data_IF_341841273830
#
_entry.id   IF_341841273830
#
_cell.length_a   1.000
_cell.length_b   1.000
_cell.length_c   1.000
_cell.angle_alpha   90.00
_cell.angle_beta   90.00
_cell.angle_gamma   90.00
#
_symmetry.space_group_name_H-M   'P 1'
#
loop_
_entity.id
_entity.type
_entity.pdbx_description
1 polymer ?
#
# COMPACT_ATOMS: atom_id res chain seq x y z
N UNK A 1 17.87 -2.04 2.18
CA UNK A 1 17.78 -1.95 0.56
C UNK A 1 16.13 -2.15 0.07
N UNK A 2 15.51 -1.25 -0.79
CA UNK A 2 14.64 -1.20 -0.96
C UNK A 2 13.87 -1.91 -2.36
N UNK A 3 13.04 -2.63 -1.92
CA UNK A 3 12.68 -3.36 -3.13
C UNK A 3 11.53 -2.29 -3.95
N UNK A 4 12.11 -2.64 -5.55
CA UNK A 4 11.63 -1.89 -6.66
C UNK A 4 10.97 -2.59 -7.37
N UNK A 5 10.08 -1.77 -8.63
CA UNK A 5 8.97 -2.74 -9.63
C UNK A 5 10.27 -3.80 -10.24
N UNK A 6 11.72 -3.20 -10.65
CA UNK A 6 12.51 -3.93 -11.11
C UNK A 6 13.20 -5.34 -10.49
N UNK A 7 13.22 -5.20 -8.81
CA UNK A 7 12.92 -6.30 -8.33
C UNK A 7 11.86 -7.38 -7.88
N UNK A 8 11.04 -6.63 -8.21
CA UNK A 8 9.91 -7.63 -8.40
C UNK A 8 9.82 -8.58 -9.59
N UNK A 9 9.68 -7.47 -10.69
CA UNK A 9 9.99 -8.28 -11.89
C UNK A 9 11.38 -9.44 -11.94
N UNK A 10 12.40 -9.55 -11.69
CA UNK A 10 13.39 -10.30 -11.33
C UNK A 10 12.86 -11.43 -10.95
N UNK A 11 12.48 -11.58 -9.61
CA UNK A 11 12.04 -12.25 -8.80
C UNK A 11 11.04 -13.06 -9.77
N UNK A 12 10.17 -12.83 -10.07
CA UNK A 12 8.88 -13.11 -10.88
C UNK A 12 9.54 -14.06 -12.09
N UNK A 13 10.52 -13.15 -12.96
CA UNK A 13 11.32 -14.18 -13.86
C UNK A 13 12.16 -15.58 -12.87
N UNK A 14 12.85 -15.15 -12.03
CA UNK A 14 13.83 -16.22 -11.39
C UNK A 14 12.71 -17.38 -10.87
N UNK A 15 11.61 -17.04 -10.55
CA UNK A 15 10.62 -18.04 -9.75
C UNK A 15 9.86 -18.99 -10.54
N UNK A 16 9.32 -17.96 -11.53
CA UNK A 16 8.08 -18.81 -12.23
C UNK A 16 8.82 -19.00 -13.63
N UNK A 17 10.01 -18.68 -14.05
CA UNK A 17 10.57 -18.93 -15.32
C UNK A 17 9.84 -18.27 -16.91
N UNK A 18 9.27 -17.14 -16.06
CA UNK A 18 8.68 -15.92 -17.40
C UNK A 18 9.75 -14.95 -18.11
N UNK A 19 9.40 -15.22 -19.00
CA UNK A 19 10.82 -13.68 -19.88
C UNK A 19 10.66 -12.46 -19.02
N UNK A 20 11.34 -11.96 -19.46
CA UNK A 20 11.59 -10.64 -18.53
C UNK A 20 10.67 -9.68 -19.14
N UNK A 21 10.04 -9.82 -20.63
CA UNK A 21 8.97 -9.00 -21.03
C UNK A 21 7.67 -9.53 -20.29
N UNK A 22 7.61 -11.17 -20.50
CA UNK A 22 6.10 -11.57 -19.49
C UNK A 22 5.89 -10.93 -17.86
N UNK A 23 7.30 -10.73 -17.85
CA UNK A 23 7.31 -10.74 -16.23
C UNK A 23 7.19 -8.64 -15.55
N UNK A 24 7.68 -8.02 -16.64
CA UNK A 24 7.67 -6.44 -16.76
C UNK A 24 5.68 -6.51 -17.07
N UNK A 25 5.24 -6.86 -17.60
CA UNK A 25 3.80 -7.24 -17.90
C UNK A 25 2.91 -7.08 -16.48
N UNK A 26 3.45 -8.19 -16.36
CA UNK A 26 2.44 -8.81 -15.19
C UNK A 26 2.78 -8.11 -13.61
N UNK A 27 3.18 -7.41 -13.57
CA UNK A 27 4.27 -6.68 -12.36
C UNK A 27 3.07 -5.22 -13.13
N UNK A 28 3.32 -4.52 -14.15
CA UNK A 28 2.57 -3.21 -14.15
C UNK A 28 0.60 -3.86 -14.35
N UNK A 29 0.81 -4.99 -14.69
CA UNK A 29 -0.67 -4.92 -14.68
C UNK A 29 -1.11 -4.93 -12.97
N UNK A 30 -0.57 -6.22 -11.75
CA UNK A 30 -1.19 -5.82 -10.90
C UNK A 30 -1.42 -4.67 -10.18
N UNK A 31 -0.22 -3.98 -10.42
CA UNK A 31 0.11 -2.50 -10.23
C UNK A 31 -0.94 -1.75 -10.57
N UNK A 32 -1.01 -1.39 -11.54
CA UNK A 32 -2.26 -0.81 -12.22
C UNK A 32 -3.71 -1.50 -11.86
N UNK A 33 -3.89 -2.76 -11.42
CA UNK A 33 -5.47 -2.99 -10.98
C UNK A 33 -5.75 -2.55 -9.72
N UNK A 34 -4.34 -2.44 -8.81
CA UNK A 34 -4.18 -1.81 -7.12
C UNK A 34 -4.57 -0.30 -7.16
N UNK A 35 -3.84 0.65 -8.17
CA UNK A 35 -3.70 1.53 -8.65
C UNK A 35 -5.74 2.40 -8.58
N UNK A 36 -6.09 1.43 -9.59
CA UNK A 36 -7.57 1.79 -10.14
C UNK A 36 -8.74 1.58 -9.34
N UNK A 37 -8.27 0.59 -8.31
CA UNK A 37 -9.04 0.32 -7.36
C UNK A 37 -9.34 1.60 -6.10
N UNK A 38 -7.68 1.68 -6.05
CA UNK A 38 -7.65 2.90 -5.42
C UNK A 38 -8.53 4.15 -5.83
N UNK A 39 -7.62 4.34 -6.98
CA UNK A 39 -8.26 5.91 -7.32
C UNK A 39 -10.32 5.89 -7.38
N UNK A 40 -10.90 4.77 -7.09
CA UNK A 40 -12.25 4.78 -6.99
C UNK A 40 -12.57 4.54 -6.22
N UNK A 41 -11.94 5.27 -5.18
CA UNK A 41 -12.33 4.79 -3.47
C UNK A 41 -12.26 3.31 -2.98
N UNK A 42 -12.26 2.72 -3.34
CA UNK A 42 -11.86 1.08 -3.11
C UNK A 42 -11.02 0.72 -2.33
N UNK A 43 -11.04 -0.66 -0.76
CA UNK A 43 -10.15 -0.51 -0.35
C UNK A 43 -9.60 -1.87 -1.55
N UNK A 44 -8.12 -2.15 -0.99
CA UNK A 44 -7.57 -3.38 -1.87
C UNK A 44 -7.18 -3.97 -0.40
N UNK A 45 -7.63 -5.24 -0.35
CA UNK A 45 -6.79 -6.17 0.73
C UNK A 45 -6.46 -7.04 -0.21
N UNK A 46 -5.19 -7.51 0.55
CA UNK A 46 -4.36 -8.86 -0.08
C UNK A 46 -4.40 -9.40 1.25
N UNK A 47 -4.72 -10.94 1.24
CA UNK A 47 -4.80 -11.80 2.10
C UNK A 47 -3.44 -11.78 2.48
N UNK A 48 -2.99 -11.82 3.74
CA UNK A 48 -1.54 -12.32 4.80
C UNK A 48 -0.51 -11.25 4.17
N UNK A 49 -0.51 -10.13 3.28
CA UNK A 49 -0.22 -8.97 3.39
C UNK A 49 -0.83 -7.65 4.08
N UNK A 50 -1.81 -7.43 3.79
CA UNK A 50 -2.14 -6.28 4.01
C UNK A 50 -3.57 -5.39 3.67
N UNK A 51 -3.71 -4.32 3.78
CA UNK A 51 -4.81 -3.88 4.13
C UNK A 51 -4.22 -2.02 3.02
N UNK A 52 -5.23 -1.54 2.20
CA UNK A 52 -4.36 -0.47 1.20
C UNK A 52 -5.88 0.44 1.65
N UNK A 53 -6.10 1.16 2.70
CA UNK A 53 -7.70 2.23 2.53
C UNK A 53 -7.64 3.76 2.24
N UNK A 54 -8.88 3.82 1.46
CA UNK A 54 -8.81 5.17 0.90
C UNK A 54 -9.46 5.69 1.95
N UNK A 55 -8.89 6.66 2.49
CA UNK A 55 -9.99 7.68 3.06
C UNK A 55 -10.02 8.75 3.01
N UNK A 56 -11.23 9.70 2.96
CA UNK A 56 -11.35 10.89 2.37
C UNK A 56 -11.16 11.72 3.89
N UNK A 57 -10.37 12.64 3.63
CA UNK A 57 -10.34 13.80 4.77
C UNK A 57 -11.55 15.26 4.14
N UNK A 58 -12.00 15.81 5.42
CA UNK A 58 -12.57 16.80 4.87
C UNK A 58 -11.72 17.94 4.89
N UNK A 59 -11.99 19.32 4.45
CA UNK A 59 -11.90 20.78 4.32
C UNK A 59 -11.87 20.97 6.19
N UNK A 60 -10.61 21.41 6.26
CA UNK A 60 -10.20 21.41 7.84
C UNK A 60 -9.26 22.71 8.08
N UNK A 61 -9.45 23.64 9.39
CA UNK A 61 -8.57 24.61 9.43
C UNK A 61 -7.42 24.26 9.82
N UNK A 62 -6.39 24.79 9.06
CA UNK A 62 -4.94 24.68 9.54
C UNK A 62 -4.10 25.90 9.92
N UNK A 63 -2.82 25.45 9.88
CA UNK A 63 -2.18 27.19 10.23
C UNK A 63 -0.79 27.15 9.71
N UNK A 64 -0.64 27.74 8.62
CA UNK A 64 0.74 28.05 7.96
C UNK A 64 1.77 28.25 9.39
N UNK A 65 2.91 26.88 9.38
CA UNK A 65 3.95 27.13 10.10
C UNK A 65 4.64 27.79 10.11
N UNK A 66 4.72 28.64 8.96
CA UNK A 66 5.92 29.63 8.65
C UNK A 66 5.41 31.10 9.07
N UNK A 67 4.23 31.61 8.68
CA UNK A 67 3.50 32.62 9.46
C UNK A 67 2.43 32.62 10.69
N UNK A 68 2.37 31.79 10.96
CA UNK A 68 1.19 31.16 11.82
C UNK A 68 -0.01 31.91 11.61
N UNK A 69 -0.57 31.98 10.19
CA UNK A 69 -1.74 32.36 9.95
C UNK A 69 -2.64 31.60 9.63
N UNK A 70 -4.23 31.41 9.92
CA UNK A 70 -4.77 30.08 9.58
C UNK A 70 -4.74 30.22 8.04
N UNK A 71 -5.23 29.35 7.41
CA UNK A 71 -5.48 28.77 6.36
C UNK A 71 -6.61 27.13 5.99
N UNK A 72 -7.32 27.38 4.88
CA UNK A 72 -7.79 25.88 5.11
C UNK A 72 -7.66 25.15 4.13
N UNK A 73 -7.49 23.63 4.73
CA UNK A 73 -6.64 22.56 4.22
C UNK A 73 -8.00 21.60 3.41
N UNK A 74 -7.75 21.78 1.98
CA UNK A 74 -8.83 21.47 0.89
C UNK A 74 -9.41 19.69 1.15
N UNK A 75 -9.83 19.53 0.94
CA UNK A 75 -10.70 18.05 1.03
C UNK A 75 -10.09 17.36 -0.26
N UNK A 76 -9.57 16.09 0.62
CA UNK A 76 -8.50 14.77 -0.23
C UNK A 76 -8.74 13.63 -0.04
N UNK A 77 -8.36 12.36 -0.55
CA UNK A 77 -8.56 11.53 -0.80
C UNK A 77 -6.89 11.29 -0.39
N UNK A 78 -7.14 10.54 0.90
CA UNK A 78 -5.53 9.69 1.16
C UNK A 78 -5.47 8.06 1.39
N UNK A 79 -4.43 7.75 0.84
CA UNK A 79 -4.20 6.14 0.95
C UNK A 79 -3.74 5.80 2.22
N UNK A 80 -3.95 4.82 3.45
CA UNK A 80 -3.31 4.57 4.21
C UNK A 80 -3.20 2.97 4.20
N UNK A 81 -1.75 2.30 4.72
CA UNK A 81 -1.52 0.59 4.31
C UNK A 81 -1.55 0.18 5.79
N UNK A 82 -2.41 -0.99 6.46
CA UNK A 82 -2.03 -1.46 7.13
C UNK A 82 -1.53 -3.05 7.39
N UNK A 83 -0.71 -3.52 7.51
CA UNK A 83 -0.23 -4.95 7.72
C UNK A 83 -1.48 -5.75 8.25
N UNK A 84 -1.07 -6.90 7.15
CA UNK A 84 -2.12 -8.36 7.82
C UNK A 84 -1.29 -8.62 9.81
N UNK A 85 -1.93 -9.41 10.11
CA UNK A 85 -1.48 -10.12 11.56
C UNK A 85 -0.49 -10.93 11.14
N UNK A 86 -0.31 -12.09 10.02
CA UNK A 86 0.45 -12.51 9.86
C UNK A 86 2.08 -12.01 9.81
N UNK A 87 1.67 -11.05 8.40
CA UNK A 87 3.04 -10.22 7.96
C UNK A 87 3.29 -9.42 9.56
N UNK A 88 2.58 -8.69 10.12
CA UNK A 88 3.24 -8.19 11.52
C UNK A 88 3.88 -9.15 12.35
N UNK A 89 3.63 -10.26 12.35
CA UNK A 89 4.23 -11.51 13.46
C UNK A 89 5.24 -11.52 12.41
N UNK A 90 6.02 -12.02 11.45
CA UNK A 90 6.98 -11.94 10.35
C UNK A 90 7.57 -11.45 10.68
N UNK A 91 7.43 -9.74 10.81
CA UNK A 91 8.51 -8.55 10.61
C UNK A 91 8.93 -8.13 12.30
N UNK A 92 8.41 -8.86 12.82
CA UNK A 92 8.42 -9.18 14.42
C UNK A 92 9.43 -9.92 15.03
N UNK A 93 9.02 -11.21 13.94
CA UNK A 93 9.85 -12.86 14.79
C UNK A 93 9.28 -12.99 15.51
N UNK A 94 7.89 -12.39 16.07
CA UNK A 94 7.21 -13.00 17.00
C UNK A 94 6.81 -13.99 17.06
N UNK A 95 7.05 -15.24 18.45
CA UNK A 95 5.79 -16.10 18.80
C UNK A 95 4.38 -15.89 19.19
N UNK A 96 4.54 -14.90 19.61
CA UNK A 96 3.39 -14.17 19.90
C UNK A 96 2.09 -14.06 18.71
N UNK A 97 1.16 -14.47 19.45
CA UNK A 97 -0.34 -14.05 18.43
C UNK A 97 -0.68 -12.69 18.67
N UNK A 98 -1.03 -12.07 17.42
CA UNK A 98 -1.66 -10.56 17.48
C UNK A 98 -2.93 -11.15 17.99
N UNK A 99 -3.90 -10.15 19.16
CA UNK A 99 -4.97 -10.22 19.22
C UNK A 99 -5.65 -9.78 18.26
N UNK A 100 -5.43 -9.08 17.32
CA UNK A 100 -5.97 -8.70 16.03
C UNK A 100 -5.97 -10.04 15.04
N UNK A 101 -7.37 -9.90 14.57
CA UNK A 101 -7.92 -10.96 13.31
C UNK A 101 -6.99 -10.63 12.41
N UNK A 102 -6.29 -11.72 11.48
CA UNK A 102 -5.57 -11.32 10.10
C UNK A 102 -6.83 -11.27 9.15
N UNK A 103 -6.28 -10.84 8.02
CA UNK A 103 -6.89 -10.66 6.83
C UNK A 103 -5.94 -10.70 5.64
#
# INVERSE_FOLDING_TARGET
MTLTKSGIKDAIHKQLGFTNNKSAELVELILEIIKRSLENGEDVMISGFGRFNVKEKNERKGRNPATGESMMLTKRKVVTFRSSGVLRDKINGSDESSPESSF
#
